data_IF_835324193382
#
_entry.id   IF_835324193382
#
_cell.length_a   1.000
_cell.length_b   1.000
_cell.length_c   1.000
_cell.angle_alpha   90.00
_cell.angle_beta   90.00
_cell.angle_gamma   90.00
#
_symmetry.space_group_name_H-M   'P 1'
#
loop_
_entity.id
_entity.type
_entity.pdbx_description
1 polymer ?
#
# COMPACT_ATOMS: atom_id res chain seq x y z
N UNK A 1 -9.93 22.31 -6.17
CA UNK A 1 -11.18 22.49 -5.79
C UNK A 1 -11.90 21.34 -4.98
N UNK A 2 -11.78 21.48 -3.61
CA UNK A 2 -12.64 20.44 -2.85
C UNK A 2 -13.98 20.88 -2.80
N UNK A 3 -14.91 20.57 -3.34
CA UNK A 3 -16.34 20.58 -3.54
C UNK A 3 -16.73 19.91 -2.50
N UNK A 4 -16.74 20.48 -0.85
CA UNK A 4 -17.08 19.85 0.02
C UNK A 4 -18.41 20.42 0.08
N UNK A 5 -19.56 19.52 0.68
CA UNK A 5 -21.08 19.99 0.71
C UNK A 5 -21.02 21.27 1.89
N UNK A 6 -21.75 21.86 2.02
CA UNK A 6 -22.20 23.11 3.33
C UNK A 6 -22.63 22.24 4.48
N UNK A 7 -22.87 22.77 5.16
CA UNK A 7 -23.41 22.51 6.61
C UNK A 7 -24.88 21.28 6.47
N UNK A 8 -25.45 20.30 6.62
CA UNK A 8 -26.22 19.70 6.50
C UNK A 8 -26.81 18.62 7.05
N UNK A 9 -27.75 18.90 8.17
CA UNK A 9 -27.98 17.90 9.04
C UNK A 9 -26.93 17.97 10.41
N UNK A 10 -26.85 16.89 10.66
CA UNK A 10 -25.73 16.46 11.58
C UNK A 10 -24.30 16.20 10.75
N UNK A 11 -24.22 16.80 9.47
CA UNK A 11 -22.95 16.95 8.79
C UNK A 11 -22.14 17.97 8.84
N UNK A 12 -20.99 17.80 9.38
CA UNK A 12 -19.73 19.27 9.59
C UNK A 12 -18.70 18.93 8.66
N UNK A 13 -18.23 20.04 8.12
CA UNK A 13 -17.39 19.86 6.95
C UNK A 13 -16.06 19.67 7.89
N UNK A 14 -16.21 20.60 8.97
CA UNK A 14 -15.04 20.68 9.49
C UNK A 14 -13.98 19.42 9.75
N UNK A 15 -15.12 18.54 10.38
CA UNK A 15 -14.36 17.25 10.53
C UNK A 15 -14.25 16.24 9.09
N UNK A 16 -14.67 16.44 7.84
CA UNK A 16 -14.33 15.78 6.91
C UNK A 16 -12.91 15.37 6.67
N UNK A 17 -12.01 14.39 6.21
CA UNK A 17 -10.44 14.51 6.10
C UNK A 17 -10.58 12.84 5.09
N UNK A 18 -9.61 13.23 4.20
CA UNK A 18 -9.18 11.66 2.84
C UNK A 18 -8.73 11.09 3.83
N UNK A 19 -9.06 9.76 4.29
CA UNK A 19 -8.06 8.61 4.75
C UNK A 19 -7.74 7.75 4.25
N UNK A 20 -6.69 8.12 3.10
CA UNK A 20 -5.73 6.74 1.85
C UNK A 20 -4.09 7.39 1.96
N UNK A 21 -3.40 6.32 2.62
CA UNK A 21 -2.50 6.43 2.87
C UNK A 21 -1.03 6.35 1.51
N UNK A 22 -0.17 6.99 0.82
CA UNK A 22 0.12 6.26 -0.13
C UNK A 22 2.24 6.96 -0.13
N UNK A 23 2.89 5.76 -0.03
CA UNK A 23 4.46 5.94 0.19
C UNK A 23 5.08 5.21 -1.22
N UNK A 24 6.50 5.53 -1.22
CA UNK A 24 7.54 5.62 -2.67
C UNK A 24 8.76 5.36 -1.73
N UNK A 25 9.44 3.99 -2.62
CA UNK A 25 10.94 3.68 -1.92
C UNK A 25 11.43 3.46 -3.27
N UNK A 26 12.79 4.14 -3.08
CA UNK A 26 13.38 4.20 -4.25
C UNK A 26 15.03 3.83 -4.63
N UNK A 27 16.05 3.47 -5.15
CA UNK A 27 17.39 3.38 -4.93
C UNK A 27 18.02 4.81 -5.56
N UNK A 28 18.09 5.40 -5.70
CA UNK A 28 18.72 6.78 -6.31
C UNK A 28 19.83 5.86 -7.24
N UNK A 29 20.81 5.11 -7.42
CA UNK A 29 21.41 4.19 -8.22
C UNK A 29 20.64 3.18 -9.14
N UNK A 30 19.41 2.73 -9.11
CA UNK A 30 18.82 1.97 -9.79
C UNK A 30 19.24 0.55 -9.25
N UNK A 31 19.79 0.57 -7.95
CA UNK A 31 20.36 -1.04 -7.57
C UNK A 31 18.88 -1.73 -7.47
N UNK A 32 19.21 -3.60 -7.95
CA UNK A 32 17.67 -4.09 -7.42
C UNK A 32 18.15 -4.62 -6.10
N UNK A 33 17.61 -4.48 -4.88
CA UNK A 33 17.35 -5.11 -3.55
C UNK A 33 16.22 -5.19 -3.26
N UNK A 34 16.03 -6.82 -2.51
CA UNK A 34 15.02 -7.10 -1.99
C UNK A 34 14.78 -6.04 -0.64
N UNK A 35 16.09 -5.20 -0.09
CA UNK A 35 15.66 -3.92 0.75
C UNK A 35 14.44 -3.00 0.38
N UNK A 36 14.31 -2.74 -1.04
CA UNK A 36 13.29 -1.72 -0.60
C UNK A 36 11.91 -2.50 -0.53
N UNK A 37 11.52 -3.59 -1.07
CA UNK A 37 10.28 -4.13 -0.67
C UNK A 37 10.34 -4.28 0.81
N UNK A 38 10.92 -4.75 1.78
CA UNK A 38 10.86 -4.51 3.30
C UNK A 38 10.90 -3.28 3.90
N UNK A 39 11.53 -2.20 3.15
CA UNK A 39 11.11 -0.46 3.35
C UNK A 39 9.80 0.02 2.79
N UNK A 40 9.33 -0.61 2.22
CA UNK A 40 8.31 -0.48 1.26
C UNK A 40 6.42 -0.93 2.35
N UNK A 41 7.17 -2.21 3.16
CA UNK A 41 6.41 -2.80 3.62
C UNK A 41 6.25 -2.19 5.02
N UNK A 42 7.13 -1.74 5.54
CA UNK A 42 7.90 -0.92 6.76
C UNK A 42 6.64 0.19 6.64
N UNK A 43 6.98 1.00 5.55
CA UNK A 43 6.02 2.08 5.01
C UNK A 43 4.61 2.01 5.28
N UNK A 44 3.99 0.63 4.27
CA UNK A 44 2.52 0.26 4.51
C UNK A 44 2.10 0.30 5.84
N UNK A 45 3.20 -0.36 6.82
CA UNK A 45 2.66 -0.53 8.33
C UNK A 45 2.32 0.95 8.84
N UNK A 46 3.27 1.96 8.62
CA UNK A 46 3.52 2.90 9.36
C UNK A 46 2.31 3.99 8.58
N UNK A 47 1.32 3.07 7.48
CA UNK A 47 0.38 4.30 7.26
C UNK A 47 -0.79 3.56 7.54
N UNK A 48 -1.07 2.49 8.49
CA UNK A 48 -1.87 2.22 9.03
C UNK A 48 -3.20 2.36 9.68
N UNK A 49 -2.82 3.41 10.21
CA UNK A 49 -3.55 5.11 10.90
C UNK A 49 -4.31 5.51 10.28
N UNK A 50 -4.21 5.52 8.66
CA UNK A 50 -4.78 6.17 7.64
C UNK A 50 -5.93 5.00 6.71
N UNK A 51 -5.53 3.91 7.25
CA UNK A 51 -6.50 2.82 6.46
C UNK A 51 -8.09 2.96 7.01
N UNK A 52 -8.87 2.52 6.19
CA UNK A 52 -10.24 2.23 6.61
C UNK A 52 -10.08 0.42 7.81
N UNK A 53 -10.40 0.91 8.80
CA UNK A 53 -10.88 -0.58 9.17
C UNK A 53 -12.18 -1.33 9.35
N UNK A 54 -12.08 -2.62 8.95
CA UNK A 54 -13.69 -3.44 8.85
C UNK A 54 -14.04 -3.39 10.33
N UNK A 55 -14.96 -4.63 10.33
CA UNK A 55 -15.70 -4.79 11.77
C UNK A 55 -15.16 -5.71 12.14
N UNK A 56 -14.06 -6.41 12.16
CA UNK A 56 -12.91 -6.89 12.75
C UNK A 56 -11.78 -6.58 12.73
N UNK A 57 -10.98 -6.80 13.80
CA UNK A 57 -9.20 -6.41 13.62
C UNK A 57 -8.76 -6.72 12.74
N UNK A 58 -9.04 -7.66 11.72
CA UNK A 58 -7.93 -8.36 10.73
C UNK A 58 -8.78 -8.09 9.77
N UNK A 59 -9.22 -6.80 9.36
CA UNK A 59 -10.33 -6.82 7.90
C UNK A 59 -10.20 -5.08 7.56
N UNK A 60 -9.77 -4.75 6.35
CA UNK A 60 -9.76 -3.61 5.60
C UNK A 60 -9.92 -3.66 4.77
N UNK A 61 -10.08 -2.16 3.79
CA UNK A 61 -10.29 -1.87 2.19
C UNK A 61 -9.22 -2.33 1.49
N UNK A 62 -8.41 -2.91 1.31
CA UNK A 62 -7.00 -2.59 0.96
C UNK A 62 -5.70 -2.04 1.45
N UNK A 63 -5.00 -2.58 0.79
CA UNK A 63 -3.16 -2.57 0.18
C UNK A 63 -2.43 -3.23 -0.40
N UNK A 64 -1.73 -2.20 -0.91
CA UNK A 64 -0.96 -3.24 -2.29
C UNK A 64 0.24 -2.42 -2.40
N UNK A 65 1.29 -3.32 -3.00
CA UNK A 65 2.58 -2.80 -3.58
C UNK A 65 2.54 -3.18 -4.82
N UNK A 66 3.25 -2.00 -5.55
CA UNK A 66 3.49 -2.01 -7.01
C UNK A 66 5.12 -2.02 -7.21
N UNK A 67 5.68 -3.15 -7.44
CA UNK A 67 7.07 -3.71 -7.87
C UNK A 67 7.61 -3.51 -8.89
N UNK A 68 8.74 -3.60 -9.35
CA UNK A 68 9.19 -4.14 -10.51
C UNK A 68 8.87 -6.03 -10.80
N UNK A 69 8.80 -6.23 -11.95
CA UNK A 69 8.71 -8.16 -12.30
C UNK A 69 10.09 -8.66 -11.47
N UNK A 70 9.90 -9.42 -10.06
CA UNK A 70 10.96 -10.41 -9.64
C UNK A 70 11.43 -11.37 -10.16
N UNK A 71 11.68 -11.08 -12.20
CA UNK A 71 12.57 -12.28 -12.94
C UNK A 71 13.50 -13.14 -12.43
N UNK A 72 14.19 -13.00 -11.73
CA UNK A 72 15.26 -14.25 -10.86
C UNK A 72 14.00 -15.13 -10.06
N UNK A 73 13.50 -14.95 -9.32
CA UNK A 73 12.33 -15.24 -8.18
C UNK A 73 11.65 -16.13 -9.08
N UNK A 74 10.47 -15.52 -10.59
CA UNK A 74 9.98 -16.39 -11.36
C UNK A 74 10.36 -17.45 -12.21
N UNK A 75 11.83 -17.21 -12.33
CA UNK A 75 12.71 -18.09 -13.42
C UNK A 75 12.78 -19.55 -12.53
N UNK A 76 13.22 -19.13 -10.95
CA UNK A 76 13.63 -20.13 -10.28
C UNK A 76 12.28 -21.27 -10.06
N UNK A 77 11.30 -20.69 -9.79
CA UNK A 77 10.16 -21.25 -9.68
C UNK A 77 9.60 -21.76 -10.68
N UNK A 78 9.50 -21.30 -12.16
CA UNK A 78 9.69 -22.24 -13.16
C UNK A 78 10.31 -23.72 -13.52
N UNK A 79 11.58 -22.80 -12.86
CA UNK A 79 12.92 -24.56 -12.71
C UNK A 79 12.01 -25.31 -11.88
N UNK A 80 12.05 -25.47 -10.82
CA UNK A 80 11.32 -26.39 -9.61
C UNK A 80 10.28 -27.31 -10.24
N UNK A 81 9.18 -26.53 -10.87
CA UNK A 81 7.83 -27.06 -11.33
C UNK A 81 7.89 -28.01 -12.57
N UNK A 82 9.08 -27.44 -13.23
CA UNK A 82 9.47 -28.50 -14.39
C UNK A 82 10.82 -29.40 -13.82
N UNK A 83 11.10 -29.92 -12.66
CA UNK A 83 12.11 -30.65 -12.29
C UNK A 83 10.94 -32.18 -11.36
N UNK A 84 10.35 -32.09 -11.72
CA UNK A 84 8.79 -33.23 -11.34
C UNK A 84 8.87 -34.53 -12.40
#
# INVERSE_FOLDING_TARGET
MQTTPGPQGLYRPEYEHDACGVAFVVDMYGRRSRDIVEKAIAALVNLEHRGAVGAEANTGDGTGLLIQVPDTFLRDVMRDEHEI
#
